data_IF_327549967273
#
_entry.id   IF_327549967273
#
_cell.length_a   1.000
_cell.length_b   1.000
_cell.length_c   1.000
_cell.angle_alpha   90.00
_cell.angle_beta   90.00
_cell.angle_gamma   90.00
#
_symmetry.space_group_name_H-M   'P 1'
#
loop_
_entity.id
_entity.type
_entity.pdbx_description
1 polymer ?
#
# COMPACT_ATOMS: atom_id res chain seq x y z
N UNK A 1 17.50 50.54 22.13
CA UNK A 1 19.06 51.23 21.74
C UNK A 1 19.84 49.87 21.60
N UNK A 2 20.37 49.69 20.33
CA UNK A 2 21.83 49.41 19.62
C UNK A 2 22.42 48.31 20.67
N UNK A 3 23.67 47.50 19.59
CA UNK A 3 23.60 47.08 18.56
C UNK A 3 24.77 45.96 18.74
N UNK A 4 24.91 44.85 17.82
CA UNK A 4 26.34 44.05 17.84
C UNK A 4 26.29 42.88 16.99
N UNK A 5 26.83 42.96 15.89
CA UNK A 5 27.08 42.04 14.73
C UNK A 5 28.68 41.68 15.00
N UNK A 6 28.55 40.35 14.70
CA UNK A 6 29.92 39.78 14.44
C UNK A 6 29.46 38.47 13.40
N UNK A 7 30.22 38.80 12.54
CA UNK A 7 30.31 37.57 11.52
C UNK A 7 32.00 37.16 11.29
N UNK A 8 31.88 35.81 11.06
CA UNK A 8 33.55 35.21 10.71
C UNK A 8 33.32 34.20 9.75
N UNK A 9 33.85 34.63 8.70
CA UNK A 9 34.40 33.67 7.34
C UNK A 9 35.87 33.07 7.59
N UNK A 10 35.31 31.77 7.16
CA UNK A 10 36.92 30.92 6.08
C UNK A 10 37.44 29.75 6.34
N UNK A 11 37.24 28.63 5.18
CA UNK A 11 37.83 27.41 5.23
C UNK A 11 37.19 26.47 4.40
N UNK A 12 38.21 26.51 2.87
CA UNK A 12 38.13 25.41 2.38
C UNK A 12 39.29 24.26 2.64
N UNK A 13 38.84 22.90 2.87
CA UNK A 13 40.01 21.99 2.56
C UNK A 13 39.41 20.47 2.19
N UNK A 14 40.31 19.85 1.09
CA UNK A 14 39.79 18.31 0.52
C UNK A 14 40.18 17.14 0.95
N UNK A 15 39.33 16.09 1.01
CA UNK A 15 40.24 15.10 1.38
C UNK A 15 39.62 14.17 0.52
N UNK A 16 39.17 13.67 -0.42
CA UNK A 16 40.16 12.22 -1.14
C UNK A 16 39.59 10.84 -0.39
N UNK A 17 39.05 10.18 -1.32
CA UNK A 17 39.23 8.71 -1.70
C UNK A 17 39.41 7.53 -0.14
N UNK A 18 38.05 6.63 -0.26
CA UNK A 18 37.96 5.25 -0.27
C UNK A 18 38.93 4.17 0.83
N UNK A 19 37.60 3.20 0.93
CA UNK A 19 38.20 1.86 1.63
C UNK A 19 37.09 1.04 0.88
N UNK A 20 37.30 0.02 0.09
CA UNK A 20 36.24 -1.02 0.24
C UNK A 20 36.63 -1.97 1.64
N UNK A 21 35.83 -2.47 2.22
CA UNK A 21 35.74 -3.41 3.06
C UNK A 21 34.82 -4.14 3.87
N UNK A 22 34.69 -5.57 4.25
CA UNK A 22 33.78 -6.74 4.20
C UNK A 22 34.05 -7.04 5.82
N UNK A 23 33.07 -7.60 5.88
CA UNK A 23 32.58 -8.68 7.28
C UNK A 23 31.82 -7.92 8.69
N UNK A 24 31.25 -9.03 8.74
CA UNK A 24 30.32 -9.46 9.98
C UNK A 24 30.79 -8.47 11.36
N UNK A 25 29.63 -8.56 12.18
CA UNK A 25 29.20 -8.26 13.74
C UNK A 25 29.56 -7.00 14.65
N UNK A 26 28.34 -6.78 15.63
CA UNK A 26 28.16 -7.00 16.71
C UNK A 26 27.98 -5.17 17.55
N UNK A 27 26.78 -4.82 17.48
CA UNK A 27 26.22 -4.77 18.85
C UNK A 27 26.80 -2.87 19.35
N UNK A 28 25.34 -2.35 18.91
CA UNK A 28 24.89 -1.09 20.13
C UNK A 28 24.93 -0.19 20.40
N UNK A 29 23.57 0.60 19.89
CA UNK A 29 23.34 2.22 20.31
C UNK A 29 23.26 3.63 19.74
N UNK A 30 21.86 3.58 19.48
CA UNK A 30 21.31 4.88 19.79
C UNK A 30 21.39 6.23 19.03
N UNK A 31 21.08 6.73 18.01
CA UNK A 31 20.45 8.03 18.09
C UNK A 31 20.34 8.88 16.84
N UNK A 32 19.21 8.54 15.81
CA UNK A 32 19.31 9.70 14.51
C UNK A 32 18.04 9.92 14.65
N UNK A 33 17.13 10.57 14.98
CA UNK A 33 15.36 10.93 14.58
C UNK A 33 15.79 11.95 13.65
N UNK A 34 15.10 11.34 12.23
CA UNK A 34 14.17 11.81 11.43
C UNK A 34 13.30 10.87 10.85
N UNK A 35 11.94 11.32 11.20
CA UNK A 35 11.04 10.37 11.21
C UNK A 35 10.35 10.67 9.40
N UNK A 36 11.08 10.09 8.53
CA UNK A 36 11.13 9.37 7.18
C UNK A 36 10.00 7.95 7.82
N UNK A 37 8.95 8.20 7.52
CA UNK A 37 7.92 6.97 7.58
C UNK A 37 8.93 6.07 6.59
N UNK A 38 9.40 4.98 6.59
CA UNK A 38 9.55 3.89 5.84
C UNK A 38 8.28 3.40 5.48
N UNK A 39 7.96 3.70 4.61
CA UNK A 39 7.21 3.01 3.36
C UNK A 39 8.01 1.70 3.66
N UNK A 40 6.86 0.57 4.77
CA UNK A 40 7.83 -0.79 4.10
C UNK A 40 7.68 -1.34 2.77
N UNK A 41 8.85 -1.79 1.91
CA UNK A 41 8.66 -1.85 1.04
C UNK A 41 8.11 -3.87 1.38
N UNK A 42 6.49 -3.80 1.26
CA UNK A 42 5.71 -4.74 1.79
C UNK A 42 5.39 -4.77 0.36
N UNK A 43 5.78 -6.44 -0.25
CA UNK A 43 5.17 -6.71 -1.18
C UNK A 43 3.52 -6.69 -1.67
N UNK A 44 3.53 -5.97 -2.20
CA UNK A 44 2.09 -5.68 -3.10
C UNK A 44 2.08 -6.01 -4.28
N UNK A 45 1.44 -6.98 -4.42
CA UNK A 45 0.37 -7.95 -5.64
C UNK A 45 -0.65 -7.59 -5.89
N UNK A 46 -1.23 -7.49 -7.07
CA UNK A 46 -2.75 -7.49 -7.30
C UNK A 46 -2.78 -8.03 -8.40
N UNK A 47 -4.03 -8.97 -8.83
CA UNK A 47 -3.52 -9.60 -10.00
C UNK A 47 -5.32 -9.60 -10.06
N UNK A 48 -6.05 -9.54 -11.47
CA UNK A 48 -7.42 -9.34 -11.89
C UNK A 48 -7.26 -10.12 -13.03
N UNK A 49 -8.32 -10.74 -13.11
CA UNK A 49 -8.65 -11.91 -14.54
C UNK A 49 -7.09 -12.89 -14.60
N UNK A 50 -6.49 -13.08 -13.27
CA UNK A 50 -5.52 -13.97 -14.03
C UNK A 50 -3.36 -13.18 -13.99
N UNK A 51 -4.26 -11.61 -14.49
CA UNK A 51 -3.16 -11.00 -15.24
C UNK A 51 -2.69 -9.77 -14.06
N UNK A 52 -1.43 -9.69 -13.71
CA UNK A 52 -1.22 -8.95 -12.51
C UNK A 52 -0.87 -7.16 -12.95
N UNK A 53 -1.52 -6.62 -12.17
CA UNK A 53 -1.81 -5.17 -12.32
C UNK A 53 -0.07 -4.45 -11.87
N UNK A 54 0.70 -3.57 -12.15
CA UNK A 54 1.28 -2.94 -11.81
C UNK A 54 1.16 -1.77 -11.04
N UNK A 55 0.93 -1.86 -10.04
CA UNK A 55 0.43 -0.85 -8.97
C UNK A 55 1.70 -0.51 -8.61
N UNK A 56 1.80 1.06 -8.75
CA UNK A 56 2.87 2.32 -8.71
C UNK A 56 2.07 2.68 -7.36
N UNK A 57 3.35 3.24 -6.31
CA UNK A 57 2.98 4.18 -5.27
C UNK A 57 3.11 3.54 -3.77
N UNK A 58 2.39 3.98 -2.58
CA UNK A 58 2.56 3.22 -1.26
C UNK A 58 1.55 2.16 -0.74
N UNK A 59 1.58 1.50 0.25
CA UNK A 59 0.58 0.96 0.73
C UNK A 59 0.48 1.70 1.98
N UNK A 60 -1.14 1.93 2.30
CA UNK A 60 -1.57 2.94 3.49
C UNK A 60 -2.99 2.45 3.77
N UNK A 61 -2.24 1.96 5.69
CA UNK A 61 -3.65 1.05 6.00
C UNK A 61 -4.16 2.17 7.43
N UNK A 62 -5.24 2.04 7.50
CA UNK A 62 -5.88 2.75 8.87
C UNK A 62 -6.59 2.54 9.04
N UNK A 63 -6.94 2.10 10.41
CA UNK A 63 -8.39 1.00 11.38
C UNK A 63 -9.37 2.25 11.89
N UNK A 64 -10.59 2.54 11.66
CA UNK A 64 -11.30 3.17 12.00
C UNK A 64 -12.97 2.13 12.09
N UNK A 65 -13.62 2.64 12.98
CA UNK A 65 -14.56 2.02 13.37
C UNK A 65 -14.47 0.21 13.66
N UNK A 66 -13.49 -0.66 13.55
CA UNK A 66 -13.72 -1.39 13.52
C UNK A 66 -13.50 -2.53 12.26
N UNK A 67 -13.15 -1.85 11.60
CA UNK A 67 -12.27 -1.96 10.01
C UNK A 67 -11.27 -1.45 9.81
N UNK A 68 -10.26 -1.78 9.26
CA UNK A 68 -9.25 -1.87 8.41
C UNK A 68 -9.62 -1.82 7.23
N UNK A 69 -9.16 -0.43 6.72
CA UNK A 69 -9.23 0.08 5.25
C UNK A 69 -7.71 -0.26 4.86
N UNK A 70 -7.53 -0.24 3.66
CA UNK A 70 -6.41 -1.14 2.88
C UNK A 70 -6.56 -0.03 1.58
N UNK A 71 -5.63 1.23 1.52
CA UNK A 71 -5.05 1.68 0.48
C UNK A 71 -4.25 1.40 -0.74
N UNK A 72 -4.00 0.85 -2.03
CA UNK A 72 -2.85 0.59 -2.72
C UNK A 72 -2.81 1.23 -4.07
N UNK A 73 -1.26 2.13 -3.68
CA UNK A 73 -0.74 2.95 -4.73
C UNK A 73 -1.14 4.66 -4.37
N UNK A 74 -1.65 5.10 -5.54
CA UNK A 74 -1.71 6.07 -5.17
C UNK A 74 -3.47 6.44 -5.84
N UNK A 75 -4.02 7.84 -5.41
CA UNK A 75 -5.51 7.90 -5.40
C UNK A 75 -5.87 8.10 -7.15
N UNK A 76 -5.13 7.90 -7.98
CA UNK A 76 -5.43 7.91 -9.26
C UNK A 76 -5.81 6.07 -9.90
N UNK A 77 -4.92 5.28 -9.14
CA UNK A 77 -5.16 3.57 -9.22
C UNK A 77 -6.52 2.92 -8.86
N UNK A 78 -7.25 3.64 -7.45
CA UNK A 78 -8.53 3.66 -7.17
C UNK A 78 -8.50 2.26 -6.39
N UNK A 79 -7.20 1.39 -6.62
CA UNK A 79 -7.35 0.57 -5.35
C UNK A 79 -7.24 0.29 -3.99
N UNK A 80 -8.08 -0.73 -4.01
CA UNK A 80 -8.04 -0.86 -1.75
C UNK A 80 -9.04 -1.94 -1.54
N UNK A 81 -9.13 -1.93 -0.10
CA UNK A 81 -9.79 -2.80 0.20
C UNK A 81 -10.44 -2.11 1.59
N UNK A 82 -11.62 -2.73 2.07
CA UNK A 82 -11.88 -2.74 3.69
C UNK A 82 -12.66 -4.09 4.24
N UNK A 83 -11.78 -4.46 5.20
CA UNK A 83 -12.12 -5.58 6.12
C UNK A 83 -12.16 -5.14 7.33
N UNK A 84 -12.69 -6.21 8.21
CA UNK A 84 -13.04 -5.82 9.78
C UNK A 84 -11.65 -6.14 10.24
N UNK A 85 -11.34 -5.51 11.64
CA UNK A 85 -10.55 -5.65 12.32
C UNK A 85 -10.58 -6.67 12.54
N UNK A 86 -9.20 -7.64 13.36
CA UNK A 86 -9.17 -9.10 13.91
C UNK A 86 -8.11 -9.82 13.48
N UNK A 87 -8.15 -10.98 13.99
CA UNK A 87 -7.28 -11.81 13.62
C UNK A 87 -7.51 -12.84 11.95
N UNK A 88 -9.12 -13.00 12.01
CA UNK A 88 -9.71 -13.25 11.30
C UNK A 88 -10.91 -12.52 10.96
N UNK A 89 -9.85 -11.45 9.74
CA UNK A 89 -10.88 -10.65 8.71
C UNK A 89 -11.97 -10.98 7.94
N UNK A 90 -13.07 -10.39 7.77
CA UNK A 90 -14.23 -10.47 6.80
C UNK A 90 -14.26 -9.66 5.80
N UNK A 91 -14.01 -9.59 4.47
CA UNK A 91 -13.94 -8.43 3.70
C UNK A 91 -15.57 -8.14 3.27
N UNK A 92 -15.82 -6.21 3.77
CA UNK A 92 -16.75 -5.21 3.30
C UNK A 92 -16.39 -4.86 2.19
N UNK A 93 -15.36 -4.55 1.69
CA UNK A 93 -15.05 -4.15 0.04
C UNK A 93 -14.21 -4.44 -0.02
N UNK A 94 -13.95 -4.34 -1.57
CA UNK A 94 -13.09 -4.38 -2.70
C UNK A 94 -13.16 -3.41 -3.59
N UNK A 95 -12.18 -2.31 -4.44
CA UNK A 95 -12.37 -1.44 -5.06
C UNK A 95 -10.90 -1.78 -6.12
N UNK A 96 -11.05 -1.96 -7.39
CA UNK A 96 -10.21 -2.76 -7.88
C UNK A 96 -9.80 -1.65 -9.21
N UNK A 97 -10.21 -0.25 -8.86
CA UNK A 97 -10.62 1.06 -10.18
C UNK A 97 -11.07 0.73 -11.32
N UNK A 98 -10.65 1.38 -12.58
CA UNK A 98 -10.97 1.01 -14.00
C UNK A 98 -10.36 -0.16 -14.30
N UNK A 99 -10.49 -1.23 -14.86
CA UNK A 99 -9.82 -2.32 -15.99
C UNK A 99 -10.45 -2.37 -17.11
N UNK A 100 -9.85 -2.70 -18.13
CA UNK A 100 -10.26 -2.42 -19.32
C UNK A 100 -11.52 -1.44 -19.70
N UNK A 101 -11.67 -0.39 -19.27
CA UNK A 101 -12.97 0.21 -19.49
C UNK A 101 -14.11 0.19 -18.14
N UNK A 102 -14.24 -1.16 -17.96
CA UNK A 102 -14.81 -1.41 -16.24
C UNK A 102 -14.48 -1.32 -15.25
N UNK A 103 -15.42 -0.05 -14.30
CA UNK A 103 -15.16 -0.20 -12.93
C UNK A 103 -15.30 -1.29 -12.14
N UNK A 104 -14.65 -2.05 -11.63
CA UNK A 104 -14.56 -3.25 -10.67
C UNK A 104 -14.63 -3.26 -9.29
N UNK A 105 -15.41 -3.83 -8.43
CA UNK A 105 -15.56 -4.01 -6.94
C UNK A 105 -16.61 -4.81 -6.96
N UNK A 106 -16.23 -4.81 -5.35
CA UNK A 106 -17.11 -6.49 -4.40
C UNK A 106 -17.46 -5.38 -3.22
N UNK A 107 -18.89 -5.63 -2.70
CA UNK A 107 -19.42 -5.29 -2.04
C UNK A 107 -20.16 -6.16 -1.16
N UNK A 108 -19.84 -6.54 0.31
CA UNK A 108 -20.66 -7.36 1.39
C UNK A 108 -22.23 -7.14 1.38
N UNK A 109 -22.78 -8.13 0.84
CA UNK A 109 -24.60 -8.24 1.39
C UNK A 109 -24.91 -7.54 -0.37
N UNK A 110 -24.55 -6.98 -1.30
CA UNK A 110 -24.86 -6.44 -2.58
C UNK A 110 -25.61 -7.36 -3.28
N UNK A 111 -25.55 -9.02 -3.08
CA UNK A 111 -25.79 -10.01 -3.58
C UNK A 111 -24.84 -10.54 -5.15
N UNK A 112 -23.75 -10.07 -5.05
CA UNK A 112 -23.14 -9.81 -6.37
C UNK A 112 -21.42 -10.29 -5.89
N UNK A 113 -20.82 -11.28 -6.73
CA UNK A 113 -19.18 -11.09 -6.28
C UNK A 113 -19.43 -12.00 -4.82
N UNK A 114 -18.08 -12.42 -4.37
CA UNK A 114 -17.70 -12.57 -3.18
C UNK A 114 -16.34 -12.36 -2.60
N UNK A 115 -16.04 -12.36 -1.61
CA UNK A 115 -14.56 -12.15 -1.58
C UNK A 115 -13.87 -12.40 -0.01
N UNK A 116 -13.03 -13.12 -0.14
CA UNK A 116 -12.43 -14.11 1.79
C UNK A 116 -11.18 -13.43 1.58
N UNK A 117 -10.92 -12.94 3.16
CA UNK A 117 -9.38 -12.34 3.74
C UNK A 117 -9.24 -13.13 4.69
N UNK A 118 -8.18 -13.26 4.38
CA UNK A 118 -6.40 -14.24 5.44
C UNK A 118 -5.55 -12.93 5.78
N UNK A 119 -5.57 -12.93 7.31
CA UNK A 119 -4.60 -12.40 8.16
C UNK A 119 -3.16 -12.79 8.15
N UNK A 120 -2.11 -12.57 7.89
CA UNK A 120 -0.65 -13.37 8.36
C UNK A 120 0.32 -12.08 9.33
N UNK A 121 0.42 -11.81 10.59
CA UNK A 121 0.18 -10.29 11.29
C UNK A 121 0.45 -9.00 10.84
N UNK A 122 0.91 -8.16 9.73
CA UNK A 122 0.55 -7.25 8.65
C UNK A 122 0.30 -7.83 7.24
N UNK A 123 0.56 -8.62 7.27
CA UNK A 123 0.07 -9.00 5.10
C UNK A 123 -1.49 -9.74 5.73
N UNK A 124 -2.06 -8.87 4.72
CA UNK A 124 -3.41 -9.06 4.23
C UNK A 124 -3.09 -9.99 2.82
N UNK A 125 -4.07 -11.20 2.84
CA UNK A 125 -4.37 -11.84 1.42
C UNK A 125 -5.80 -11.59 0.99
N UNK A 126 -6.30 -10.65 0.13
CA UNK A 126 -7.68 -11.23 -0.12
C UNK A 126 -8.04 -11.38 -1.69
N UNK A 127 -8.73 -12.43 -1.70
CA UNK A 127 -9.24 -13.24 -3.02
C UNK A 127 -10.90 -12.81 -3.00
N UNK A 128 -11.19 -13.14 -4.48
CA UNK A 128 -12.70 -13.33 -4.61
C UNK A 128 -13.28 -12.75 -6.02
N UNK A 129 -14.49 -12.59 -6.34
CA UNK A 129 -14.79 -11.90 -7.58
C UNK A 129 -15.41 -10.92 -7.56
N UNK A 130 -14.57 -9.80 -7.99
CA UNK A 130 -15.22 -8.39 -8.57
C UNK A 130 -16.11 -8.64 -9.83
N UNK A 131 -17.08 -7.68 -9.63
CA UNK A 131 -18.69 -7.24 -10.60
C UNK A 131 -18.30 -5.22 -11.31
N UNK A 132 -18.52 -5.87 -12.26
CA UNK A 132 -18.46 -4.58 -12.87
C UNK A 132 -20.02 -3.93 -14.02
N UNK A 133 -20.15 -2.86 -14.45
CA UNK A 133 -20.84 -2.46 -15.16
C UNK A 133 -19.86 -1.90 -16.78
N UNK A 134 -19.76 -3.18 -17.89
CA UNK A 134 -19.67 -2.33 -18.90
C UNK A 134 -20.68 -1.93 -19.50
N UNK A 135 -20.39 0.09 -20.00
CA UNK A 135 -21.26 0.68 -20.87
C UNK A 135 -21.50 0.23 -22.43
N UNK A 136 -20.33 -0.45 -23.00
CA UNK A 136 -21.04 -0.82 -24.14
C UNK A 136 -21.94 -1.97 -24.35
N UNK A 137 -22.09 -2.95 -23.11
CA UNK A 137 -23.56 -3.46 -22.64
C UNK A 137 -23.81 -3.86 -21.24
N UNK A 138 -24.43 -3.33 -21.14
CA UNK A 138 -24.92 -2.71 -19.59
C UNK A 138 -26.16 -3.95 -19.27
N UNK A 139 -26.54 -4.47 -19.97
CA UNK A 139 -27.24 -5.68 -19.63
C UNK A 139 -26.67 -6.81 -19.15
N UNK A 140 -25.81 -6.97 -18.76
CA UNK A 140 -25.17 -8.14 -18.56
C UNK A 140 -23.64 -7.84 -17.63
N UNK A 141 -23.82 -8.00 -16.48
CA UNK A 141 -22.30 -7.66 -15.29
C UNK A 141 -21.09 -8.54 -15.89
N UNK A 142 -19.77 -7.92 -15.55
CA UNK A 142 -18.93 -8.24 -15.81
C UNK A 142 -18.37 -8.80 -14.72
N UNK A 143 -17.57 -10.07 -14.49
CA UNK A 143 -17.46 -10.63 -12.89
C UNK A 143 -15.99 -10.88 -14.08
N UNK A 144 -15.21 -10.59 -12.59
CA UNK A 144 -13.40 -11.21 -12.70
C UNK A 144 -12.91 -11.15 -11.65
N UNK A 145 -12.23 -12.34 -11.35
CA UNK A 145 -11.32 -12.99 -10.32
C UNK A 145 -10.26 -12.27 -9.98
N UNK A 146 -10.13 -11.47 -8.48
CA UNK A 146 -8.92 -11.17 -8.08
C UNK A 146 -8.25 -11.68 -7.02
N UNK A 147 -6.68 -11.51 -7.12
CA UNK A 147 -6.23 -11.69 -5.80
C UNK A 147 -5.34 -10.30 -5.20
N UNK A 148 -5.59 -10.20 -4.20
CA UNK A 148 -4.63 -8.82 -3.95
C UNK A 148 -3.62 -9.82 -2.02
N UNK A 149 -2.21 -9.33 -2.19
CA UNK A 149 -1.58 -9.55 -1.09
C UNK A 149 -0.82 -8.41 -0.99
N UNK A 150 -1.09 -7.88 0.33
CA UNK A 150 -0.43 -6.49 0.55
C UNK A 150 0.31 -6.56 2.38
N UNK A 151 1.28 -6.17 2.73
CA UNK A 151 1.71 -5.63 3.79
C UNK A 151 1.25 -4.38 4.43
N UNK A 152 0.56 -4.05 5.36
CA UNK A 152 0.55 -2.78 6.01
C UNK A 152 1.81 -2.43 7.01
N UNK A 153 2.30 -1.32 6.95
CA UNK A 153 3.23 -0.75 7.13
C UNK A 153 3.21 -0.93 9.14
#
# INVERSE_FOLDING_TARGET
>A
MKRGFLVAVGGAAIVVAGLAGCSSENKSETSGETSTAAAAEGKTTVTIDGQDRSVQGTVACSDMGGNTTIAIGDATTGIGAVVSSGDEPTVQSVGLGNVDGVTLGFQAGAGQGEATAEKDDKTYKISGTATGVDMANPMQPVNKPFEIEVTCP
#
